data_IF_987492026396
#
_entry.id   IF_987492026396
#
_cell.length_a   1.000
_cell.length_b   1.000
_cell.length_c   1.000
_cell.angle_alpha   90.00
_cell.angle_beta   90.00
_cell.angle_gamma   90.00
#
_symmetry.space_group_name_H-M   'P 1'
#
loop_
_entity.id
_entity.type
_entity.pdbx_description
1 polymer ?
#
# COMPACT_ATOMS: atom_id res chain seq x y z
N UNK A 1 14.44 -18.36 -8.80
CA UNK A 1 13.02 -17.85 -8.99
C UNK A 1 12.71 -16.66 -9.92
N UNK A 2 11.76 -16.38 -10.63
CA UNK A 2 11.17 -15.66 -11.93
C UNK A 2 10.52 -14.17 -12.06
N UNK A 3 10.95 -13.61 -11.98
CA UNK A 3 9.95 -11.96 -11.31
C UNK A 3 9.16 -12.03 -12.41
N UNK A 4 8.27 -11.84 -12.78
CA UNK A 4 7.28 -11.14 -13.93
C UNK A 4 6.39 -9.87 -13.79
N UNK A 5 5.76 -9.95 -12.73
CA UNK A 5 5.37 -8.60 -12.40
C UNK A 5 6.04 -7.41 -11.74
N UNK A 6 6.82 -7.54 -11.50
CA UNK A 6 7.55 -6.61 -10.94
C UNK A 6 8.73 -5.81 -11.57
N UNK A 7 9.46 -4.60 -11.16
CA UNK A 7 10.61 -4.54 -11.50
C UNK A 7 11.99 -3.82 -10.20
N UNK A 8 12.93 -4.38 -10.46
CA UNK A 8 14.16 -4.11 -9.49
C UNK A 8 14.00 -2.11 -9.68
N UNK A 9 14.29 -1.72 -8.42
CA UNK A 9 14.27 -0.27 -8.62
C UNK A 9 15.84 -0.16 -8.22
N UNK A 10 16.09 1.10 -9.32
CA UNK A 10 17.58 1.26 -8.93
C UNK A 10 18.04 1.78 -7.40
N UNK A 11 18.95 1.25 -6.56
CA UNK A 11 19.22 2.44 -5.27
C UNK A 11 19.77 3.23 -5.52
N UNK A 12 19.76 4.10 -6.49
CA UNK A 12 19.82 5.58 -6.36
C UNK A 12 18.78 6.37 -6.07
N UNK A 13 17.74 5.76 -6.29
CA UNK A 13 16.37 6.26 -6.30
C UNK A 13 15.73 6.15 -4.98
N UNK A 14 16.15 5.76 -3.96
CA UNK A 14 15.73 5.67 -2.71
C UNK A 14 16.78 5.24 -1.69
N UNK A 15 16.53 5.95 -0.15
CA UNK A 15 17.57 5.68 0.74
C UNK A 15 17.33 4.91 1.62
N UNK A 16 18.22 3.40 1.97
CA UNK A 16 17.69 2.37 3.02
C UNK A 16 18.15 2.93 3.91
N UNK A 17 19.30 3.77 4.74
CA UNK A 17 19.86 3.75 5.71
C UNK A 17 20.40 2.71 6.61
N UNK A 18 20.77 1.98 5.78
CA UNK A 18 21.15 0.51 6.18
C UNK A 18 20.46 -0.52 6.45
N UNK A 19 19.05 -0.48 6.69
CA UNK A 19 17.98 -1.24 7.22
C UNK A 19 17.52 -2.28 6.24
N UNK A 20 17.69 -1.99 4.83
CA UNK A 20 17.55 -3.42 3.62
C UNK A 20 18.67 -4.33 4.04
N UNK A 21 19.79 -4.32 4.47
CA UNK A 21 20.45 -5.51 4.55
C UNK A 21 20.81 -6.17 3.62
N UNK A 22 20.52 -5.50 2.33
CA UNK A 22 21.37 -5.83 1.01
C UNK A 22 20.50 -6.48 -0.05
N UNK A 23 19.05 -6.35 0.92
CA UNK A 23 17.97 -6.81 0.15
C UNK A 23 17.45 -5.92 -1.33
N UNK A 24 17.40 -5.88 -2.27
CA UNK A 24 17.05 -5.17 -3.35
C UNK A 24 14.88 -4.84 -3.12
N UNK A 25 15.50 -3.12 -3.86
CA UNK A 25 14.04 -3.10 -3.44
C UNK A 25 13.36 -3.36 -5.16
N UNK A 26 11.75 -4.05 -4.97
CA UNK A 26 11.35 -4.23 -6.31
C UNK A 26 10.06 -3.54 -6.03
N UNK A 27 9.46 -3.53 -7.11
CA UNK A 27 8.39 -2.63 -7.36
C UNK A 27 7.04 -3.39 -8.57
N UNK A 28 5.73 -3.26 -8.04
CA UNK A 28 4.74 -4.24 -9.21
C UNK A 28 4.95 -3.17 -10.28
N UNK A 29 4.65 -3.72 -11.59
CA UNK A 29 4.37 -2.49 -12.40
C UNK A 29 3.11 -2.07 -12.52
N UNK A 30 1.79 -2.27 -12.57
CA UNK A 30 0.71 -2.04 -12.49
C UNK A 30 0.10 -1.68 -11.21
N UNK A 31 0.94 -0.07 -10.44
CA UNK A 31 0.50 0.64 -9.63
C UNK A 31 -0.73 1.09 -9.63
N UNK A 32 -1.38 1.42 -10.54
CA UNK A 32 -2.49 1.88 -10.57
C UNK A 32 -3.83 1.27 -10.37
N UNK A 33 -3.21 -0.05 -9.92
CA UNK A 33 -4.30 -1.22 -9.48
C UNK A 33 -4.16 -0.92 -7.85
N UNK A 34 -3.23 -0.67 -7.43
CA UNK A 34 -3.59 -0.63 -5.83
C UNK A 34 -4.21 0.72 -5.30
N UNK A 35 -3.66 1.97 -6.24
CA UNK A 35 -4.08 2.75 -5.96
C UNK A 35 -5.88 2.90 -5.94
N UNK A 36 -6.32 2.38 -7.19
CA UNK A 36 -7.87 1.94 -7.59
C UNK A 36 -8.12 1.10 -6.39
N UNK A 37 -7.33 0.05 -5.56
CA UNK A 37 -8.21 -0.79 -4.68
C UNK A 37 -8.77 0.09 -3.49
N UNK A 38 -7.13 0.90 -3.21
CA UNK A 38 -7.25 1.73 -2.06
C UNK A 38 -8.34 2.78 -1.82
N UNK A 39 -8.63 3.86 -3.01
CA UNK A 39 -9.24 4.61 -3.14
C UNK A 39 -10.61 4.42 -3.02
N UNK A 40 -11.27 2.96 -3.67
CA UNK A 40 -12.36 2.18 -3.51
C UNK A 40 -12.14 2.08 -2.21
N UNK A 41 -11.62 1.57 -1.06
CA UNK A 41 -11.60 1.15 0.03
C UNK A 41 -12.01 2.42 1.14
N UNK A 42 -11.26 3.52 0.51
CA UNK A 42 -11.65 5.01 1.17
C UNK A 42 -12.79 5.36 1.17
N UNK A 43 -13.38 5.09 -0.10
CA UNK A 43 -14.85 5.80 -0.27
C UNK A 43 -16.02 5.07 0.27
N UNK A 44 -15.87 3.10 0.06
CA UNK A 44 -16.64 2.65 1.13
C UNK A 44 -16.60 2.83 2.35
N UNK A 45 -15.56 2.88 3.02
CA UNK A 45 -15.50 3.30 4.51
C UNK A 45 -16.19 4.71 5.01
N UNK A 46 -16.13 6.00 4.01
CA UNK A 46 -16.75 6.64 4.19
C UNK A 46 -17.80 6.92 4.28
N UNK A 47 -18.38 6.09 3.15
CA UNK A 47 -19.79 5.66 3.05
C UNK A 47 -21.00 4.99 4.45
N UNK A 48 -19.86 4.37 4.90
CA UNK A 48 -20.52 2.88 5.67
C UNK A 48 -19.84 3.19 7.07
N UNK A 49 -18.89 3.86 7.46
CA UNK A 49 -18.39 3.94 8.57
C UNK A 49 -18.37 4.96 9.19
N UNK A 50 -17.51 6.08 8.53
CA UNK A 50 -16.61 7.53 9.04
C UNK A 50 -16.52 8.29 7.97
N UNK A 51 -16.64 9.66 8.04
CA UNK A 51 -15.85 10.41 6.64
C UNK A 51 -14.22 10.38 7.07
N UNK A 52 -13.54 9.83 5.96
CA UNK A 52 -12.23 9.80 5.97
C UNK A 52 -11.61 10.79 4.47
N UNK A 53 -10.85 11.83 4.66
CA UNK A 53 -10.62 12.79 3.69
C UNK A 53 -9.09 12.91 3.51
N UNK A 54 -8.06 12.92 2.78
CA UNK A 54 -6.82 13.04 2.39
C UNK A 54 -5.99 11.63 3.43
N UNK A 55 -7.00 10.81 3.38
CA UNK A 55 -5.91 9.42 4.08
C UNK A 55 -4.87 8.80 3.18
N UNK A 56 -3.77 8.53 4.06
CA UNK A 56 -2.27 8.09 2.78
C UNK A 56 -1.99 6.94 3.01
N UNK A 57 -2.99 6.20 3.86
CA UNK A 57 -2.50 4.69 4.40
C UNK A 57 -1.32 3.96 3.46
N UNK A 58 -1.85 3.37 1.81
CA UNK A 58 -0.88 3.11 1.65
C UNK A 58 -0.30 3.35 -0.26
N UNK A 59 -1.19 4.89 0.02
CA UNK A 59 -0.86 5.39 -1.33
C UNK A 59 0.14 6.30 -1.37
N UNK A 60 1.30 6.10 -1.47
CA UNK A 60 2.57 6.68 -1.46
C UNK A 60 2.99 6.49 -2.73
N UNK A 61 3.47 7.95 -2.95
CA UNK A 61 4.53 8.24 -4.33
C UNK A 61 5.64 8.69 -4.06
N UNK A 62 6.87 8.13 -4.93
CA UNK A 62 6.81 6.96 -5.60
C UNK A 62 6.30 5.62 -5.32
N UNK A 63 6.29 5.16 -4.08
CA UNK A 63 5.95 3.90 -3.60
C UNK A 63 4.93 3.83 -3.02
N UNK A 64 4.10 3.08 -3.58
CA UNK A 64 2.52 2.17 -2.86
C UNK A 64 3.19 0.86 -1.98
N UNK A 65 1.95 0.66 -0.65
CA UNK A 65 2.38 -0.12 0.46
C UNK A 65 2.90 -1.87 -0.68
N UNK A 66 1.47 -1.94 -1.05
CA UNK A 66 1.71 -2.98 -1.53
C UNK A 66 2.32 -3.69 -2.87
N UNK A 67 2.51 -2.69 -3.62
CA UNK A 67 3.23 -2.64 -4.91
C UNK A 67 4.73 -2.92 -4.52
N UNK A 68 5.64 -2.88 -3.45
CA UNK A 68 6.58 -2.61 -2.59
C UNK A 68 7.00 -3.61 -2.12
N UNK A 69 5.81 -3.67 -1.03
CA UNK A 69 5.74 -4.98 -0.06
C UNK A 69 5.57 -6.40 -0.85
N UNK A 70 4.59 -6.23 -1.72
CA UNK A 70 4.04 -7.87 -2.36
C UNK A 70 4.34 -7.35 -4.18
N UNK A 71 5.86 -7.33 -4.78
CA UNK A 71 5.59 -6.92 -6.13
C UNK A 71 5.20 -7.89 -6.72
N UNK A 72 5.36 -9.32 -6.69
CA UNK A 72 5.25 -10.22 -7.51
C UNK A 72 3.89 -10.81 -7.12
N UNK A 73 2.25 -9.84 -6.59
CA UNK A 73 1.39 -10.12 -6.54
C UNK A 73 0.75 -10.30 -8.10
N UNK A 74 -0.61 -11.27 -8.21
CA UNK A 74 -0.94 -11.66 -9.54
C UNK A 74 -1.53 -10.27 -9.93
N UNK A 75 -1.63 -9.89 -10.86
CA UNK A 75 -1.90 -8.63 -11.30
C UNK A 75 -3.78 -8.50 -11.01
N UNK A 76 -4.73 -9.57 -11.99
CA UNK A 76 -5.89 -9.38 -11.51
C UNK A 76 -6.16 -9.92 -9.85
N UNK A 77 -5.50 -10.43 -9.09
CA UNK A 77 -5.24 -9.90 -7.64
C UNK A 77 -5.11 -8.24 -6.77
N UNK A 78 -3.91 -8.04 -7.75
CA UNK A 78 -3.58 -6.62 -6.69
C UNK A 78 -4.48 -5.56 -5.92
N UNK A 79 -5.43 -5.08 -6.98
CA UNK A 79 -7.04 -4.35 -7.14
C UNK A 79 -7.77 -4.56 -5.23
N UNK A 80 -7.78 -6.31 -5.49
CA UNK A 80 -8.63 -6.73 -4.35
C UNK A 80 -7.66 -6.84 -2.91
N UNK A 81 -6.12 -7.37 -2.80
CA UNK A 81 -5.06 -7.09 -2.27
C UNK A 81 -5.10 -5.98 -1.66
N UNK A 82 -5.24 -4.64 -2.16
CA UNK A 82 -4.93 -3.07 -1.79
C UNK A 82 -6.07 -2.81 -1.26
N UNK A 83 -7.32 -3.24 -1.49
CA UNK A 83 -8.59 -3.10 -0.66
C UNK A 83 -8.63 -3.41 -0.01
N UNK A 84 -8.00 -4.68 0.52
CA UNK A 84 -8.22 -5.27 1.90
C UNK A 84 -7.16 -4.32 2.98
N UNK A 85 -6.02 -4.24 2.30
CA UNK A 85 -4.78 -3.45 3.23
C UNK A 85 -5.36 -2.45 2.96
N UNK A 86 -6.28 -1.34 2.44
CA UNK A 86 -6.40 -0.39 3.27
C UNK A 86 -7.25 -0.17 3.93
N UNK A 87 -8.26 -1.36 3.90
CA UNK A 87 -9.24 -1.12 5.33
C UNK A 87 -8.89 -1.77 6.24
N UNK A 88 -7.32 -2.59 6.67
CA UNK A 88 -6.86 -2.91 7.60
C UNK A 88 -6.34 -1.49 8.38
N UNK A 89 -5.44 -0.51 7.29
CA UNK A 89 -4.66 0.42 7.27
C UNK A 89 -5.86 1.60 8.30
N UNK A 90 -7.30 1.44 7.57
CA UNK A 90 -8.48 2.47 8.27
C UNK A 90 -8.45 1.55 9.57
N UNK A 91 -8.64 0.24 9.84
CA UNK A 91 -8.94 0.33 10.89
C UNK A 91 -8.68 0.13 12.59
N UNK A 92 -7.04 0.04 11.96
CA UNK A 92 -5.43 0.45 12.96
C UNK A 92 -5.80 1.99 13.64
N UNK A 93 -6.02 2.57 12.09
CA UNK A 93 -6.46 4.43 12.29
C UNK A 93 -7.25 4.74 13.35
N UNK A 94 -8.73 3.87 13.32
CA UNK A 94 -9.42 4.20 14.31
C UNK A 94 -8.85 3.92 15.62
N UNK A 95 -8.57 2.57 15.70
CA UNK A 95 -7.77 1.88 17.21
C UNK A 95 -7.01 3.02 17.96
N UNK A 96 -6.25 3.89 17.02
CA UNK A 96 -5.27 4.50 17.56
C UNK A 96 -6.01 5.89 18.09
N UNK A 97 -6.91 6.39 17.34
CA UNK A 97 -8.15 7.62 17.87
C UNK A 97 -8.77 7.53 19.15
N UNK A 98 -9.42 6.37 19.09
CA UNK A 98 -10.00 5.90 20.62
C UNK A 98 -9.27 5.50 21.92
N UNK A 99 -7.85 5.43 21.57
CA UNK A 99 -7.03 5.64 22.86
C UNK A 99 -6.71 6.69 23.31
N UNK A 100 -6.14 7.71 22.36
CA UNK A 100 -6.01 8.54 23.03
C UNK A 100 -7.40 9.68 23.88
N UNK A 101 -8.41 9.20 23.59
CA UNK A 101 -9.45 9.87 24.72
C UNK A 101 -9.59 9.32 26.13
N UNK A 102 -8.95 8.26 26.53
CA UNK A 102 -8.84 7.86 27.55
C UNK A 102 -7.93 7.70 28.54
#
# INVERSE_FOLDING_TARGET
>A
MEFKYSQEINPSFYEAFGLDEGIPLRIHKDRQLEVRGALRAQRDWTKHVCNVDGYKGGLGDPFTFICVTVPECLPERLELVSYANEFAFLYDGISSCIKAEQ
#
